data_IF_235208543497
#
_entry.id   IF_235208543497
#
_cell.length_a   1.000
_cell.length_b   1.000
_cell.length_c   1.000
_cell.angle_alpha   90.00
_cell.angle_beta   90.00
_cell.angle_gamma   90.00
#
_symmetry.space_group_name_H-M   'P 1'
#
loop_
_entity.id
_entity.type
_entity.pdbx_description
1 polymer ?
#
# COMPACT_ATOMS: atom_id res chain seq x y z
N UNK A 1 19.89 4.25 -2.23
CA UNK A 1 20.27 3.95 -1.70
C UNK A 1 18.96 3.74 -1.56
N UNK A 2 19.06 2.73 -0.41
CA UNK A 2 17.11 2.48 -1.22
C UNK A 2 16.41 2.94 -0.18
N UNK A 3 15.45 2.85 -0.67
CA UNK A 3 14.42 4.11 -0.22
C UNK A 3 13.59 3.70 0.81
N UNK A 4 15.09 4.13 2.44
CA UNK A 4 13.92 3.37 3.70
C UNK A 4 12.90 4.01 3.68
N UNK A 5 12.31 5.28 3.42
CA UNK A 5 11.50 5.92 4.07
C UNK A 5 10.42 4.58 3.47
N UNK A 6 10.08 5.15 2.05
CA UNK A 6 9.17 4.28 1.06
C UNK A 6 8.69 3.21 2.09
N UNK A 7 10.30 2.14 2.33
CA UNK A 7 10.28 0.75 3.08
C UNK A 7 9.31 0.96 4.57
N UNK A 8 10.02 2.06 5.19
CA UNK A 8 9.31 2.14 6.57
C UNK A 8 8.08 2.60 6.63
N UNK A 9 7.28 3.28 5.78
CA UNK A 9 5.90 4.27 5.61
C UNK A 9 5.32 2.95 5.32
N UNK A 10 5.38 1.59 4.30
CA UNK A 10 4.54 0.87 4.04
C UNK A 10 4.52 0.14 5.17
N UNK A 11 5.60 -0.43 6.01
CA UNK A 11 5.71 -1.33 7.19
C UNK A 11 4.84 -1.10 7.75
N UNK A 12 4.95 0.36 8.60
CA UNK A 12 4.08 1.27 9.13
C UNK A 12 2.56 0.64 8.86
N UNK A 13 2.05 1.00 7.79
CA UNK A 13 0.86 0.90 7.16
C UNK A 13 0.34 -0.23 7.33
N UNK A 14 0.92 -1.27 6.77
CA UNK A 14 1.03 -2.66 7.20
C UNK A 14 0.22 -3.06 8.26
N UNK A 15 0.86 -2.41 9.27
CA UNK A 15 0.80 -2.67 11.08
C UNK A 15 -0.47 -1.93 10.89
N UNK A 16 -0.73 -0.83 10.38
CA UNK A 16 -1.91 -0.21 10.97
C UNK A 16 -3.58 -0.98 10.14
N UNK A 17 -3.28 -1.64 8.99
CA UNK A 17 -3.83 -2.45 8.36
C UNK A 17 -4.19 -3.78 9.11
N UNK A 18 -2.96 -4.52 9.63
CA UNK A 18 -3.83 -5.75 10.14
C UNK A 18 -4.43 -5.36 11.62
N UNK A 19 -4.39 -3.78 12.25
CA UNK A 19 -5.24 -3.80 13.41
C UNK A 19 -6.46 -3.55 12.94
N UNK A 20 -6.67 -2.61 12.24
CA UNK A 20 -7.95 -2.47 11.33
C UNK A 20 -8.79 -4.20 10.62
N UNK A 21 -7.91 -5.05 10.36
CA UNK A 21 -8.37 -6.68 9.99
C UNK A 21 -9.00 -7.14 11.46
N UNK A 22 -8.35 -6.85 12.54
CA UNK A 22 -8.30 -7.54 13.31
C UNK A 22 -9.82 -6.83 14.53
N UNK A 23 -10.05 -5.28 14.08
CA UNK A 23 -11.52 -4.95 14.73
C UNK A 23 -12.25 -5.29 13.74
N UNK A 24 -12.16 -5.42 12.31
CA UNK A 24 -13.26 -5.76 11.51
C UNK A 24 -13.66 -6.77 11.76
N UNK A 25 -12.67 -8.07 12.24
CA UNK A 25 -13.22 -9.53 11.89
C UNK A 25 -13.67 -9.42 13.87
N UNK A 26 -13.61 -8.84 14.52
CA UNK A 26 -14.39 -8.73 15.81
C UNK A 26 -16.01 -8.46 15.80
N UNK A 27 -15.56 -7.66 14.60
CA UNK A 27 -17.30 -6.76 14.45
C UNK A 27 -17.96 -7.66 13.15
N UNK A 28 -17.43 -9.28 12.96
CA UNK A 28 -18.16 -10.11 12.07
C UNK A 28 -17.89 -9.81 10.36
N UNK A 29 -17.27 -8.71 10.04
CA UNK A 29 -17.28 -8.00 8.55
C UNK A 29 -15.63 -9.09 8.68
N UNK A 30 -16.07 -9.99 7.42
CA UNK A 30 -15.36 -10.75 6.90
C UNK A 30 -15.10 -10.62 5.19
N UNK A 31 -15.60 -9.99 4.71
CA UNK A 31 -15.66 -9.62 2.53
C UNK A 31 -14.45 -8.59 3.17
N UNK A 32 -14.94 -6.92 3.29
CA UNK A 32 -13.60 -6.13 3.20
C UNK A 32 -12.36 -6.40 4.09
N UNK A 33 -12.32 -6.93 5.23
CA UNK A 33 -11.08 -7.36 5.96
C UNK A 33 -10.41 -7.86 5.64
N UNK A 34 -10.83 -9.56 4.53
CA UNK A 34 -10.01 -10.33 3.92
C UNK A 34 -9.11 -9.72 2.71
N UNK A 35 -9.89 -8.65 2.01
CA UNK A 35 -8.93 -7.75 0.67
C UNK A 35 -8.36 -6.64 1.40
N UNK A 36 -8.70 -5.96 2.44
CA UNK A 36 -7.88 -5.37 2.73
C UNK A 36 -6.68 -5.60 3.36
N UNK A 37 -6.66 -6.29 4.07
CA UNK A 37 -5.51 -7.42 4.42
C UNK A 37 -4.33 -7.95 3.65
N UNK A 38 -5.60 -8.10 2.57
CA UNK A 38 -4.02 -8.95 1.60
C UNK A 38 -4.07 -7.87 0.68
N UNK A 39 -4.55 -6.42 0.63
CA UNK A 39 -3.99 -5.22 -0.36
C UNK A 39 -3.08 -4.67 0.63
N UNK A 40 -3.31 -4.20 1.74
CA UNK A 40 -2.74 -3.36 2.16
C UNK A 40 -1.71 -3.89 2.46
N UNK A 41 -1.09 -5.23 3.32
CA UNK A 41 0.17 -5.84 2.84
C UNK A 41 1.24 -5.86 2.03
N UNK A 42 0.15 -6.13 0.64
CA UNK A 42 0.87 -6.69 -0.13
C UNK A 42 1.87 -5.10 -0.60
N UNK A 43 1.42 -4.00 -0.22
CA UNK A 43 2.11 -2.83 -1.00
C UNK A 43 3.72 -2.93 -0.61
N UNK A 44 3.69 -3.60 0.99
CA UNK A 44 4.73 -3.38 1.04
C UNK A 44 6.07 -4.45 0.46
N UNK A 45 5.59 -5.46 0.63
CA UNK A 45 5.70 -6.95 0.06
C UNK A 45 6.44 -7.02 -1.13
N UNK A 46 5.93 -6.31 -1.64
CA UNK A 46 6.19 -5.48 -3.34
C UNK A 46 7.42 -4.60 -3.49
N UNK A 47 7.26 -4.07 -2.86
CA UNK A 47 8.58 -2.88 -2.37
C UNK A 47 9.62 -3.49 -2.18
N UNK A 48 9.42 -4.57 -0.76
CA UNK A 48 10.61 -5.03 -0.45
C UNK A 48 11.60 -5.89 -1.72
N UNK A 49 10.71 -6.82 -2.03
CA UNK A 49 10.53 -7.74 -3.52
C UNK A 49 11.64 -6.30 -4.70
N UNK A 50 11.11 -5.48 -4.71
CA UNK A 50 11.64 -4.89 -5.39
C UNK A 50 13.45 -4.19 -4.84
N UNK A 51 13.84 -4.21 -4.19
CA UNK A 51 14.64 -3.92 -3.54
C UNK A 51 15.87 -5.50 -3.58
N UNK A 52 15.16 -6.33 -4.41
CA UNK A 52 16.30 -7.60 -4.79
C UNK A 52 15.80 -7.94 -5.78
N UNK A 53 15.01 -7.32 -6.92
CA UNK A 53 14.72 -6.88 -8.01
C UNK A 53 16.49 -7.54 -8.75
N UNK A 54 15.92 -7.94 -10.19
CA UNK A 54 17.00 -8.45 -10.66
C UNK A 54 17.12 -7.52 -12.04
N UNK A 55 17.11 -6.16 -11.75
CA UNK A 55 17.60 -5.65 -13.12
C UNK A 55 16.30 -4.40 -13.19
N UNK A 56 16.61 -3.52 -14.00
CA UNK A 56 15.87 -2.38 -13.51
C UNK A 56 14.07 -2.71 -14.14
N UNK A 57 14.09 -3.51 -15.20
CA UNK A 57 12.38 -4.25 -15.55
C UNK A 57 11.73 -4.88 -14.65
N UNK A 58 12.54 -5.47 -14.01
CA UNK A 58 11.84 -6.13 -12.82
C UNK A 58 11.52 -5.14 -11.59
N UNK A 59 12.95 -4.47 -11.23
CA UNK A 59 12.56 -3.10 -10.16
C UNK A 59 10.69 -2.72 -10.03
N UNK A 60 11.22 -2.05 -11.37
CA UNK A 60 9.68 -1.54 -12.33
C UNK A 60 8.34 -1.70 -12.23
N UNK A 61 8.81 -3.07 -12.23
CA UNK A 61 7.41 -3.98 -12.62
C UNK A 61 6.82 -4.17 -11.17
N UNK A 62 7.72 -4.67 -9.99
CA UNK A 62 7.44 -4.52 -8.76
C UNK A 62 6.81 -3.76 -8.16
N UNK A 63 7.47 -2.61 -8.28
CA UNK A 63 6.65 -1.15 -8.05
C UNK A 63 5.43 -0.53 -8.58
N UNK A 64 5.25 -1.00 -9.90
CA UNK A 64 4.02 -1.09 -10.48
C UNK A 64 2.93 -1.81 -9.72
N UNK A 65 3.52 -3.23 -8.79
CA UNK A 65 2.57 -3.92 -8.18
C UNK A 65 2.12 -3.58 -7.41
N UNK A 66 3.40 -2.77 -6.66
CA UNK A 66 2.75 -1.78 -5.37
C UNK A 66 1.97 -1.33 -5.28
N UNK A 67 2.04 -0.15 -6.63
CA UNK A 67 1.05 0.59 -7.04
C UNK A 67 -0.10 0.46 -6.61
N UNK A 68 -0.06 -0.72 -7.53
CA UNK A 68 -1.60 -1.32 -8.09
C UNK A 68 -2.45 -1.70 -6.79
N UNK A 69 -1.51 -2.19 -6.04
CA UNK A 69 -2.28 -2.50 -4.57
C UNK A 69 -2.31 -1.46 -3.59
N UNK A 70 -1.82 -0.70 -3.39
CA UNK A 70 -2.26 0.82 -2.86
C UNK A 70 -3.74 1.20 -3.40
N UNK A 71 -3.39 1.23 -5.04
CA UNK A 71 -4.95 1.92 -5.30
C UNK A 71 -5.91 1.00 -4.85
N UNK A 72 -5.97 -0.80 -4.79
CA UNK A 72 -6.66 -1.04 -4.77
C UNK A 72 -7.17 -1.21 -2.85
N UNK A 73 -6.33 -1.01 -2.24
CA UNK A 73 -6.35 -0.62 -0.71
C UNK A 73 -7.41 0.93 -0.55
N UNK A 74 -6.98 1.96 -1.19
CA UNK A 74 -8.32 3.43 -1.36
C UNK A 74 -9.29 2.85 -1.16
N UNK A 75 -9.62 1.86 -2.63
CA UNK A 75 -10.91 1.63 -2.93
C UNK A 75 -11.60 1.22 -1.21
N UNK A 76 -11.12 -0.04 -1.15
CA UNK A 76 -11.02 -0.68 0.45
C UNK A 76 -11.55 0.45 1.25
N UNK A 77 -10.77 0.81 1.93
CA UNK A 77 -10.96 2.52 2.81
C UNK A 77 -12.22 3.30 2.33
N UNK A 78 -12.37 3.56 1.44
CA UNK A 78 -13.61 4.10 0.84
C UNK A 78 -14.85 3.34 1.07
N UNK A 79 -14.36 2.08 0.82
CA UNK A 79 -16.15 1.67 1.47
C UNK A 79 -16.29 1.55 2.68
N UNK A 80 -15.40 0.75 3.17
CA UNK A 80 -15.15 1.08 4.69
C UNK A 80 -16.03 2.19 5.27
N UNK A 81 -15.43 3.42 4.86
CA UNK A 81 -16.27 4.25 5.37
C UNK A 81 -17.26 4.81 4.77
N UNK A 82 -17.64 4.43 3.65
CA UNK A 82 -19.27 5.00 3.17
C UNK A 82 -19.96 3.53 3.69
N UNK A 83 -19.95 1.96 3.94
CA UNK A 83 -20.49 1.52 4.78
C UNK A 83 -20.59 1.49 6.28
N UNK A 84 -20.35 2.35 6.76
CA UNK A 84 -20.14 3.04 8.37
C UNK A 84 -18.88 1.85 9.31
N UNK A 85 -18.46 1.08 8.52
CA UNK A 85 -17.11 0.57 9.15
C UNK A 85 -16.32 1.28 10.16
N UNK A 86 -15.45 2.67 9.64
CA UNK A 86 -14.65 3.19 10.01
C UNK A 86 -15.40 4.95 10.05
N UNK A 87 -14.64 5.25 10.94
CA UNK A 87 -14.69 6.61 11.19
C UNK A 87 -14.38 7.82 9.84
N UNK A 88 -14.78 9.08 10.07
CA UNK A 88 -14.33 9.20 9.08
C UNK A 88 -12.81 10.00 9.41
N UNK A 89 -12.55 10.09 10.44
CA UNK A 89 -11.03 10.12 10.89
C UNK A 89 -10.36 9.49 10.51
N UNK A 90 -10.63 8.13 11.03
CA UNK A 90 -9.81 6.96 10.82
C UNK A 90 -10.10 7.14 9.05
N UNK A 91 -10.40 7.17 8.53
CA UNK A 91 -10.98 7.22 7.00
C UNK A 91 -9.70 7.90 6.39
N UNK A 92 -9.86 9.29 6.90
CA UNK A 92 -8.70 10.21 6.68
C UNK A 92 -7.35 10.02 6.69
N UNK A 93 -6.96 9.48 8.22
CA UNK A 93 -5.94 9.06 8.56
C UNK A 93 -5.24 8.26 7.79
N UNK A 94 -5.50 6.95 7.53
CA UNK A 94 -5.23 5.64 6.48
C UNK A 94 -5.40 6.51 5.19
N UNK A 95 -6.58 7.01 4.91
CA UNK A 95 -6.44 7.64 3.22
C UNK A 95 -4.90 7.98 3.04
N UNK A 96 -4.63 9.31 3.88
CA UNK A 96 -3.73 9.62 3.42
C UNK A 96 -2.20 9.29 3.96
N UNK A 97 -2.10 8.16 4.31
CA UNK A 97 -0.79 7.35 4.71
C UNK A 97 -1.29 6.38 3.56
N UNK A 98 -2.07 6.34 2.96
CA UNK A 98 -1.88 5.32 1.83
C UNK A 98 -1.46 6.25 0.34
N UNK A 99 -2.00 7.58 0.55
CA UNK A 99 -1.71 8.43 -0.67
C UNK A 99 -0.35 8.89 -0.78
N UNK A 100 0.52 9.08 0.74
CA UNK A 100 1.66 9.54 0.62
C UNK A 100 2.52 8.05 0.02
N UNK A 101 2.14 6.70 0.03
CA UNK A 101 2.61 5.92 -0.16
C UNK A 101 2.61 6.07 -2.11
N UNK A 102 1.28 6.21 -2.55
CA UNK A 102 1.17 6.17 -3.45
C UNK A 102 2.53 6.86 -4.20
N UNK A 103 1.95 8.32 -4.05
CA UNK A 103 2.96 9.65 -4.42
C UNK A 103 4.62 9.35 -4.66
N UNK A 104 4.98 8.18 -3.29
CA UNK A 104 6.33 7.83 -3.40
C UNK A 104 7.03 7.04 -4.50
N UNK A 105 5.95 6.02 -4.82
CA UNK A 105 5.89 4.78 -5.69
C UNK A 105 6.15 5.46 -7.06
N UNK A 106 5.21 6.41 -7.18
CA UNK A 106 4.82 7.39 -8.23
C UNK A 106 6.16 7.97 -9.23
N UNK A 107 6.81 8.40 -7.81
CA UNK A 107 8.11 9.30 -8.09
C UNK A 107 9.21 7.92 -7.98
N UNK A 108 9.40 7.20 -7.66
CA UNK A 108 10.25 6.05 -7.80
C UNK A 108 10.31 5.24 -8.93
N UNK A 109 9.33 5.05 -9.82
CA UNK A 109 9.10 4.43 -11.10
C UNK A 109 9.41 5.25 -11.96
N UNK A 110 8.84 6.50 -11.81
CA UNK A 110 9.02 7.70 -12.86
C UNK A 110 10.80 7.94 -12.97
N UNK A 111 11.73 7.97 -11.78
CA UNK A 111 12.60 8.14 -11.71
C UNK A 111 13.21 6.89 -12.22
N UNK A 112 13.19 5.56 -11.83
CA UNK A 112 13.66 4.63 -12.89
C UNK A 112 13.25 4.33 -14.15
N UNK A 113 12.29 4.84 -14.44
CA UNK A 113 12.00 4.97 -16.11
C UNK A 113 12.99 5.81 -16.94
N UNK A 114 12.96 6.67 -16.14
CA UNK A 114 14.09 8.56 -16.84
C UNK A 114 15.50 7.39 -16.66
N UNK A 115 15.72 6.94 -16.39
CA UNK A 115 17.46 5.96 -15.79
C UNK A 115 17.55 5.25 -16.91
N UNK A 116 16.79 4.70 -17.73
CA UNK A 116 16.61 3.15 -17.97
C UNK A 116 17.78 3.93 -19.06
N UNK A 117 18.38 4.59 -20.10
CA UNK A 117 18.70 4.23 -21.13
C UNK A 117 20.21 4.53 -20.89
N UNK A 118 20.76 4.52 -19.52
CA UNK A 118 22.06 4.01 -19.03
C UNK A 118 23.35 2.81 -19.04
#
# INVERSE_FOLDING_TARGET
MRNDKLSTQSMDFAVRIINLVKELKERRESIISNQIGRSGTSIGANIREAQYAHGKADFIAKLQSALKEANETGYWLELLYKASYITEDDYKALDAACASIRVMLIASINTAKQNSDK
#
